data_IF_099182579955
#
_entry.id   IF_099182579955
#
_cell.length_a   1.000
_cell.length_b   1.000
_cell.length_c   1.000
_cell.angle_alpha   90.00
_cell.angle_beta   90.00
_cell.angle_gamma   90.00
#
_symmetry.space_group_name_H-M   'P 1'
#
loop_
_entity.id
_entity.type
_entity.pdbx_description
1 polymer ?
#
# COMPACT_ATOMS: atom_id res chain seq x y z
N UNK A 1 12.64 -2.05 1.39
CA UNK A 1 12.30 -1.90 -0.28
C UNK A 1 10.61 -1.97 0.08
N UNK A 2 9.98 -2.64 0.71
CA UNK A 2 8.73 -2.88 1.29
C UNK A 2 8.15 -1.95 2.49
N UNK A 3 6.90 -1.74 2.65
CA UNK A 3 6.36 -1.23 3.35
C UNK A 3 4.99 -1.88 4.07
N UNK A 4 4.22 -1.66 4.70
CA UNK A 4 3.30 -2.94 5.49
C UNK A 4 1.56 -2.29 4.97
N UNK A 5 1.26 -2.83 4.43
CA UNK A 5 -0.14 -2.32 3.84
C UNK A 5 -1.38 -3.34 5.22
N UNK A 6 -2.61 -2.80 5.39
CA UNK A 6 -3.20 -3.52 5.86
C UNK A 6 -4.55 -3.50 4.56
N UNK A 7 -4.64 -4.72 4.24
CA UNK A 7 -5.95 -5.05 3.79
C UNK A 7 -7.49 -5.37 4.42
N UNK A 8 -8.33 -4.82 4.32
CA UNK A 8 -9.60 -4.62 4.69
C UNK A 8 -10.75 -5.00 4.14
N UNK A 9 -11.34 -6.39 4.18
CA UNK A 9 -12.28 -6.73 3.79
C UNK A 9 -13.59 -6.97 4.19
N UNK A 10 -14.28 -5.81 3.27
CA UNK A 10 -15.64 -4.63 3.71
C UNK A 10 -16.57 -5.46 2.66
N UNK A 11 -17.85 -5.93 3.56
CA UNK A 11 -18.90 -6.23 2.93
C UNK A 11 -19.45 -4.98 2.49
N UNK A 12 -20.43 -5.10 1.13
CA UNK A 12 -21.15 -4.03 0.88
C UNK A 12 -21.99 -2.91 1.53
N UNK A 13 -21.54 -2.69 2.47
CA UNK A 13 -22.00 -1.99 3.95
C UNK A 13 -21.49 -0.81 4.15
N UNK A 14 -21.68 0.44 3.49
CA UNK A 14 -20.90 1.79 4.19
C UNK A 14 -20.68 1.88 5.48
N UNK A 15 -22.00 1.43 6.61
CA UNK A 15 -21.18 1.16 8.06
C UNK A 15 -20.35 0.69 8.00
N UNK A 16 -19.99 -0.20 7.59
CA UNK A 16 -18.45 -1.44 7.76
C UNK A 16 -17.31 -0.31 7.50
N UNK A 17 -17.13 0.33 6.55
CA UNK A 17 -16.27 1.62 6.34
C UNK A 17 -15.95 2.50 7.06
N UNK A 18 -17.21 3.22 7.80
CA UNK A 18 -17.38 4.04 9.04
C UNK A 18 -16.73 3.49 10.23
N UNK A 19 -16.80 2.08 10.36
CA UNK A 19 -16.65 1.53 11.91
C UNK A 19 -15.00 1.63 11.67
N UNK A 20 -14.39 1.04 10.51
CA UNK A 20 -13.04 0.83 10.86
C UNK A 20 -12.20 2.14 10.73
N UNK A 21 -12.95 3.53 9.77
CA UNK A 21 -12.27 4.55 9.84
C UNK A 21 -12.16 4.71 11.23
N UNK A 22 -13.57 4.95 12.31
CA UNK A 22 -13.97 5.31 13.22
C UNK A 22 -12.76 4.76 14.41
N UNK A 23 -12.12 3.26 14.09
CA UNK A 23 -11.80 2.48 14.87
C UNK A 23 -10.21 2.83 14.67
N UNK A 24 -10.00 3.65 13.63
CA UNK A 24 -8.38 4.04 13.42
C UNK A 24 -8.61 5.36 14.14
N UNK A 25 -9.84 5.92 13.97
CA UNK A 25 -9.59 7.50 14.59
C UNK A 25 -9.56 6.92 16.11
N UNK A 26 -10.10 6.58 16.95
CA UNK A 26 -10.02 6.31 18.41
C UNK A 26 -8.98 5.78 18.91
N UNK A 27 -8.15 5.01 17.78
CA UNK A 27 -6.56 4.51 17.75
C UNK A 27 -5.58 5.68 18.17
N UNK A 28 -5.89 6.83 17.14
CA UNK A 28 -5.23 7.86 16.86
C UNK A 28 -3.77 7.42 15.82
N UNK A 29 -4.57 6.63 15.10
CA UNK A 29 -3.78 6.32 13.78
C UNK A 29 -3.94 7.01 12.42
N UNK A 30 -2.87 7.73 12.31
CA UNK A 30 -2.97 8.41 10.50
C UNK A 30 -3.06 7.69 9.73
N UNK A 31 -4.24 7.67 8.78
CA UNK A 31 -4.06 7.37 7.41
C UNK A 31 -2.98 8.20 6.50
N UNK A 32 -2.22 7.37 6.06
CA UNK A 32 -0.90 8.19 4.76
C UNK A 32 -1.88 8.10 3.45
N UNK A 33 -2.26 6.40 3.17
CA UNK A 33 -3.13 6.26 1.93
C UNK A 33 -3.87 5.42 1.69
N UNK A 34 -5.07 5.34 0.97
CA UNK A 34 -5.87 4.34 1.22
C UNK A 34 -6.37 4.54 -0.30
N UNK A 35 -7.12 2.71 -0.41
CA UNK A 35 -7.88 3.12 -1.79
C UNK A 35 -8.82 1.85 -1.97
N UNK A 36 -9.94 1.59 -2.29
CA UNK A 36 -10.65 0.79 -2.32
C UNK A 36 -11.30 -0.10 -3.63
N UNK A 37 -10.80 -0.95 -3.83
CA UNK A 37 -11.15 -1.65 -4.55
C UNK A 37 -12.52 -2.75 -4.91
N UNK A 38 -13.43 -2.91 -5.53
CA UNK A 38 -14.24 -3.36 -5.74
C UNK A 38 -14.88 -4.52 -6.46
N UNK A 39 -15.54 -5.41 -5.74
CA UNK A 39 -15.94 -6.42 -6.43
C UNK A 39 -17.55 -7.15 -6.30
N UNK A 40 -17.87 -7.97 -7.00
CA UNK A 40 -19.70 -7.81 -6.95
C UNK A 40 -20.23 -8.38 -5.01
N UNK A 41 -19.03 -9.20 -4.82
CA UNK A 41 -19.82 -9.69 -3.32
C UNK A 41 -19.05 -8.78 -1.97
N UNK A 42 -17.82 -8.14 -2.21
CA UNK A 42 -17.41 -7.27 -1.22
C UNK A 42 -16.34 -6.16 -1.98
N UNK A 43 -16.04 -5.31 -1.16
CA UNK A 43 -14.75 -4.45 -1.25
C UNK A 43 -13.58 -4.73 -0.15
N UNK A 44 -12.02 -4.47 -1.12
CA UNK A 44 -11.11 -4.44 -0.03
C UNK A 44 -10.60 -2.88 -0.10
N UNK A 45 -10.39 -2.51 1.11
CA UNK A 45 -10.00 -1.44 1.62
C UNK A 45 -8.57 -1.39 1.40
N UNK A 46 -7.47 -1.07 1.07
CA UNK A 46 -5.96 -1.13 1.30
C UNK A 46 -5.60 0.05 1.93
N UNK A 47 -5.43 0.23 3.08
CA UNK A 47 -4.77 1.13 3.96
C UNK A 47 -3.03 0.84 4.19
N UNK A 48 -2.24 2.46 4.23
CA UNK A 48 -0.99 2.54 4.29
C UNK A 48 -1.05 3.55 6.06
N UNK A 49 -0.78 3.53 6.78
CA UNK A 49 -1.10 3.80 7.78
C UNK A 49 0.54 4.34 8.85
N UNK A 50 0.21 5.02 9.95
CA UNK A 50 1.35 5.14 10.78
C UNK A 50 1.74 4.39 11.46
N UNK A 51 1.27 3.35 11.89
CA UNK A 51 1.54 2.37 12.65
C UNK A 51 0.72 1.19 12.36
N UNK A 52 1.04 0.15 11.37
CA UNK A 52 0.30 -1.05 10.75
C UNK A 52 0.00 -1.63 11.41
N UNK A 53 0.70 -2.42 12.27
CA UNK A 53 1.05 -3.13 13.43
C UNK A 53 -0.19 -3.27 14.39
N UNK A 54 -0.50 -1.92 14.95
CA UNK A 54 -1.43 -1.69 16.48
C UNK A 54 -3.05 -0.99 15.52
N UNK A 55 -2.71 -1.30 14.10
CA UNK A 55 -4.16 -0.54 12.92
C UNK A 55 -4.23 -2.54 12.93
N UNK A 56 -3.38 -3.74 12.49
CA UNK A 56 -4.03 -4.37 12.43
C UNK A 56 -4.52 -5.26 13.69
N UNK A 57 -3.63 -5.13 15.08
CA UNK A 57 -4.44 -5.85 16.47
C UNK A 57 -5.94 -4.60 16.60
N UNK A 58 -5.92 -3.43 16.55
CA UNK A 58 -7.57 -2.86 16.53
C UNK A 58 -8.18 -3.52 15.88
N UNK A 59 -8.26 -3.03 14.72
CA UNK A 59 -9.23 -3.85 13.60
C UNK A 59 -9.83 -5.27 13.92
N UNK A 60 -8.93 -5.99 14.32
CA UNK A 60 -8.98 -7.45 14.35
C UNK A 60 -9.35 -8.23 15.68
N UNK A 61 -9.35 -7.32 16.65
CA UNK A 61 -10.06 -7.12 17.89
C UNK A 61 -10.96 -6.88 17.79
N UNK A 62 -11.75 -5.73 17.01
CA UNK A 62 -12.97 -5.52 16.83
C UNK A 62 -13.53 -6.16 15.46
N UNK A 63 -13.44 -7.37 15.42
CA UNK A 63 -13.62 -8.46 14.59
C UNK A 63 -13.89 -8.08 13.07
N UNK A 64 -13.28 -7.37 12.86
CA UNK A 64 -12.87 -6.70 11.25
C UNK A 64 -11.94 -7.79 10.69
N UNK A 65 -12.01 -8.51 9.14
CA UNK A 65 -11.37 -9.26 8.52
C UNK A 65 -10.21 -8.44 8.00
N UNK A 66 -8.99 -8.91 8.71
CA UNK A 66 -7.89 -7.96 7.81
C UNK A 66 -6.68 -8.53 7.76
N UNK A 67 -6.07 -8.45 7.03
CA UNK A 67 -4.20 -9.17 6.71
C UNK A 67 -3.89 -8.34 6.28
N UNK A 68 -2.34 -8.27 6.71
CA UNK A 68 -0.79 -7.42 6.68
C UNK A 68 -0.14 -8.15 6.06
N UNK A 69 0.43 -6.89 4.91
CA UNK A 69 1.54 -8.01 3.92
C UNK A 69 2.01 -6.61 3.70
N UNK A 70 3.08 -7.24 2.68
CA UNK A 70 4.37 -6.18 2.63
C UNK A 70 4.31 -5.88 1.05
N UNK A 71 4.23 -4.67 0.94
CA UNK A 71 3.95 -4.23 -0.49
C UNK A 71 5.06 -3.46 -1.01
N UNK A 72 6.02 -3.70 -2.53
CA UNK A 72 6.81 -2.37 -3.01
C UNK A 72 6.36 -1.25 -2.52
N UNK A 73 6.87 -0.32 -2.51
CA UNK A 73 6.78 1.35 -2.82
C UNK A 73 8.19 1.91 -3.10
N UNK A 74 8.29 2.63 -4.11
CA UNK A 74 9.35 3.24 -5.24
C UNK A 74 8.93 4.99 -5.13
N UNK A 75 9.83 5.38 -4.59
CA UNK A 75 9.79 6.77 -5.46
C UNK A 75 10.26 7.56 -6.30
N UNK A 76 9.20 8.30 -6.60
CA UNK A 76 8.84 8.74 -8.63
C UNK A 76 9.16 10.26 -7.95
N UNK A 77 10.29 10.70 -9.05
CA UNK A 77 10.13 12.26 -9.06
C UNK A 77 8.65 12.40 -9.44
N UNK A 78 7.89 13.65 -9.22
CA UNK A 78 6.71 14.09 -9.48
C UNK A 78 6.29 14.57 -10.67
N UNK A 79 6.74 13.83 -11.91
CA UNK A 79 6.54 14.27 -13.17
C UNK A 79 6.13 13.71 -14.16
N UNK A 80 5.41 13.78 -15.22
CA UNK A 80 4.66 12.60 -16.41
C UNK A 80 5.98 11.82 -16.61
N UNK A 81 5.23 10.50 -16.54
CA UNK A 81 5.88 9.43 -17.44
C UNK A 81 6.57 8.56 -16.29
N UNK A 82 6.52 9.18 -14.83
CA UNK A 82 7.74 8.07 -14.25
C UNK A 82 6.89 7.15 -13.45
N UNK A 83 6.16 6.90 -13.33
CA UNK A 83 5.52 5.75 -13.31
C UNK A 83 5.44 4.43 -14.73
N UNK A 84 5.10 5.16 -15.87
CA UNK A 84 5.33 4.35 -16.94
C UNK A 84 6.99 3.97 -16.78
N UNK A 85 7.59 4.63 -16.77
CA UNK A 85 9.15 4.12 -16.96
C UNK A 85 9.18 3.20 -15.98
N UNK A 86 8.81 3.45 -14.19
CA UNK A 86 9.13 1.64 -13.37
C UNK A 86 8.90 0.80 -13.95
N UNK A 87 7.20 0.76 -14.59
CA UNK A 87 6.61 0.13 -14.75
C UNK A 87 7.53 -0.91 -16.09
N UNK A 88 7.66 0.00 -16.73
CA UNK A 88 8.32 -0.71 -18.14
C UNK A 88 9.66 -1.30 -18.13
N UNK A 89 10.28 -1.32 -16.85
CA UNK A 89 11.35 -2.24 -16.49
C UNK A 89 10.74 -3.29 -16.02
N UNK A 90 9.65 -3.39 -14.85
CA UNK A 90 9.38 -4.77 -14.49
C UNK A 90 8.59 -5.60 -15.55
N UNK A 91 8.08 -4.50 -16.42
CA UNK A 91 6.95 -5.58 -17.62
C UNK A 91 8.18 -6.31 -18.45
N UNK A 92 9.43 -5.39 -18.96
CA UNK A 92 10.75 -6.27 -19.40
C UNK A 92 11.13 -7.35 -18.93
N UNK A 93 11.26 -7.69 -17.45
CA UNK A 93 11.60 -8.16 -17.10
C UNK A 93 10.76 -9.43 -16.38
N UNK A 94 9.38 -9.30 -17.16
CA UNK A 94 8.46 -10.46 -17.16
C UNK A 94 7.43 -10.72 -15.92
N UNK A 95 7.20 -9.51 -15.13
CA UNK A 95 6.96 -9.37 -13.83
C UNK A 95 5.54 -9.05 -14.08
N UNK A 96 4.60 -9.53 -14.04
CA UNK A 96 3.65 -9.17 -13.69
C UNK A 96 2.60 -7.84 -12.20
N UNK A 97 2.59 -6.91 -12.47
CA UNK A 97 1.68 -6.49 -11.32
C UNK A 97 0.11 -6.62 -11.02
N UNK A 98 0.26 -7.23 -9.98
CA UNK A 98 -1.31 -7.42 -9.22
C UNK A 98 -2.58 -6.49 -9.31
N UNK A 99 -1.59 -5.73 -8.26
CA UNK A 99 -2.18 -4.09 -7.85
C UNK A 99 -1.20 -3.11 -8.17
N UNK A 100 -1.35 -2.14 -8.43
CA UNK A 100 -0.91 -0.56 -7.72
C UNK A 100 -1.61 0.65 -7.66
N UNK A 101 -0.88 1.24 -6.84
CA UNK A 101 -1.69 2.41 -6.49
C UNK A 101 -0.61 3.92 -6.14
N UNK A 102 -1.25 4.88 -5.87
CA UNK A 102 0.25 5.84 -5.35
C UNK A 102 -0.34 7.17 -5.00
N UNK A 103 0.49 7.38 -4.18
CA UNK A 103 0.14 8.78 -3.45
C UNK A 103 1.23 9.89 -3.42
N UNK A 104 1.42 11.19 -2.64
CA UNK A 104 2.66 12.10 -2.86
C UNK A 104 2.80 11.79 -0.85
N UNK A 105 3.91 11.47 -1.22
CA UNK A 105 4.72 11.90 0.28
C UNK A 105 6.41 13.51 0.05
N UNK A 106 6.40 14.14 0.59
CA UNK A 106 7.28 14.71 0.41
C UNK A 106 7.07 15.64 -0.53
N UNK A 107 6.56 15.97 -1.71
CA UNK A 107 6.98 16.34 -2.93
C UNK A 107 7.14 15.10 -4.10
N UNK A 108 7.14 13.68 -3.82
CA UNK A 108 7.46 12.89 -4.58
C UNK A 108 6.70 11.89 -4.39
N UNK A 109 6.15 11.23 -5.56
CA UNK A 109 5.16 10.15 -5.60
C UNK A 109 5.65 9.21 -5.13
N UNK A 110 4.91 7.88 -4.68
CA UNK A 110 5.04 7.05 -3.77
C UNK A 110 4.34 6.12 -4.97
N UNK A 111 4.85 5.20 -5.67
CA UNK A 111 4.13 3.62 -6.21
C UNK A 111 3.93 2.86 -5.32
N UNK A 112 2.73 2.31 -5.18
CA UNK A 112 2.93 1.21 -4.26
C UNK A 112 2.68 -0.01 -4.92
N UNK A 113 2.68 -1.15 -4.87
CA UNK A 113 2.51 -2.16 -5.96
C UNK A 113 2.61 -3.24 -5.36
N UNK A 114 2.07 -4.55 -5.80
CA UNK A 114 2.34 -6.27 -5.68
C UNK A 114 2.41 -6.63 -6.76
N UNK A 115 3.54 -7.88 -6.86
CA UNK A 115 3.81 -8.55 -7.92
C UNK A 115 3.77 -10.14 -7.56
N UNK A 116 3.51 -10.68 -8.96
CA UNK A 116 3.47 -12.19 -8.90
C UNK A 116 4.63 -12.48 -9.03
N UNK A 117 5.80 -11.89 -8.63
CA UNK A 117 7.33 -12.70 -7.69
C UNK A 117 8.08 -11.56 -7.32
N UNK A 118 7.97 -11.71 -5.98
CA UNK A 118 8.23 -10.88 -5.25
C UNK A 118 9.59 -10.95 -5.19
N UNK A 119 10.54 -12.28 -5.10
CA UNK A 119 11.95 -12.06 -5.70
C UNK A 119 12.56 -11.47 -6.46
N UNK A 120 12.68 -11.66 -7.63
CA UNK A 120 12.45 -11.31 -8.76
C UNK A 120 12.06 -9.77 -8.73
N UNK A 121 11.44 -9.01 -8.17
CA UNK A 121 11.16 -8.30 -8.16
C UNK A 121 11.95 -7.12 -7.58
N UNK A 122 12.81 -7.88 -6.12
CA UNK A 122 13.80 -7.09 -5.69
C UNK A 122 15.58 -6.79 -6.31
N UNK A 123 15.12 -8.37 -7.07
CA UNK A 123 16.26 -8.26 -7.65
C UNK A 123 16.38 -7.11 -8.68
N UNK A 124 15.27 -6.73 -9.62
CA UNK A 124 15.25 -5.94 -10.29
C UNK A 124 15.03 -4.40 -9.91
N UNK A 125 14.59 -4.21 -9.02
CA UNK A 125 14.85 -2.75 -7.91
C UNK A 125 16.08 -2.53 -7.64
N UNK A 126 16.97 -3.83 -7.38
CA UNK A 126 18.39 -3.78 -7.05
C UNK A 126 19.28 -2.93 -8.25
N UNK A 127 19.12 -4.12 -9.51
CA UNK A 127 19.77 -3.93 -10.37
C UNK A 127 19.17 -2.75 -11.09
N UNK A 128 18.23 -1.82 -11.05
CA UNK A 128 17.92 -0.33 -12.07
C UNK A 128 18.08 0.63 -11.19
N UNK A 129 19.10 0.55 -9.79
CA UNK A 129 19.05 1.54 -8.93
C UNK A 129 17.99 2.33 -8.43
N UNK A 130 16.81 1.33 -8.68
CA UNK A 130 14.91 2.38 -8.33
C UNK A 130 15.22 2.66 -6.57
N UNK A 131 14.69 3.64 -6.63
CA UNK A 131 14.80 4.50 -5.21
C UNK A 131 13.30 3.70 -4.54
N UNK A 132 13.31 3.01 -3.52
CA UNK A 132 12.52 2.74 -2.47
C UNK A 132 12.45 3.26 -1.38
N UNK A 133 11.23 3.13 -0.58
CA UNK A 133 11.00 3.36 1.01
C UNK A 133 10.60 1.81 1.50
N UNK A 134 10.82 2.64 2.83
CA UNK A 134 10.29 1.45 3.81
C UNK A 134 9.43 1.81 4.85
N UNK A 135 8.50 1.41 5.77
CA UNK A 135 8.09 1.58 6.69
C UNK A 135 8.70 3.07 7.86
N UNK A 136 10.47 2.58 8.16
CA UNK A 136 11.18 3.82 8.73
C UNK A 136 11.08 5.31 8.24
N UNK A 137 10.75 5.52 6.49
CA UNK A 137 10.36 6.59 5.67
C UNK A 137 9.27 6.85 5.71
N UNK A 138 8.39 6.34 5.99
CA UNK A 138 7.04 6.46 6.21
C UNK A 138 6.54 7.50 7.54
N UNK A 139 7.47 6.76 8.48
CA UNK A 139 7.34 7.19 9.96
C UNK A 139 8.23 8.78 10.52
N UNK A 140 9.17 9.08 9.66
CA UNK A 140 9.38 10.17 9.32
C UNK A 140 8.73 11.48 8.40
N UNK A 141 8.09 10.52 7.91
CA UNK A 141 7.37 11.97 7.00
C UNK A 141 6.06 11.95 7.11
N UNK A 142 5.00 10.89 7.82
CA UNK A 142 3.67 10.71 7.64
C UNK A 142 3.48 11.58 9.55
#
# INVERSE_FOLDING_TARGET
MTIQQISIFIENKSGTLLKVLQLLKEANIQLVASTIADTVEYGIYRIICSEPGRAYTTLKDAGISVALSDVFALTLDNVPGRAADAVRILTNEGIGITYMYSFLLGGKGILVFRTDNPERTREVIILNDLVFITDKDLSLKA
#
